data_IF_789885374848
#
_entry.id   IF_789885374848
#
_cell.length_a   1.000
_cell.length_b   1.000
_cell.length_c   1.000
_cell.angle_alpha   90.00
_cell.angle_beta   90.00
_cell.angle_gamma   90.00
#
_symmetry.space_group_name_H-M   'P 1'
#
loop_
_entity.id
_entity.type
_entity.pdbx_description
1 polymer ?
#
# COMPACT_ATOMS: atom_id res chain seq x y z
N UNK A 1 -60.76 21.08 -6.56
CA UNK A 1 -59.86 21.81 -5.42
C UNK A 1 -59.65 20.57 -4.63
N UNK A 2 -60.12 19.55 -4.40
CA UNK A 2 -59.66 18.36 -2.96
C UNK A 2 -58.26 17.85 -4.33
N UNK A 3 -57.84 17.78 -5.26
CA UNK A 3 -56.96 17.38 -5.49
C UNK A 3 -55.62 18.32 -5.37
N UNK A 4 -56.10 19.63 -5.42
CA UNK A 4 -54.82 20.47 -5.33
C UNK A 4 -54.38 20.28 -4.05
N UNK A 5 -55.06 20.32 -3.10
CA UNK A 5 -55.11 19.91 -1.20
C UNK A 5 -54.01 18.98 -1.18
N UNK A 6 -54.55 18.28 -1.76
CA UNK A 6 -53.66 16.35 -1.68
C UNK A 6 -51.95 16.71 -1.66
N UNK A 7 -52.36 17.26 -3.58
CA UNK A 7 -51.02 17.86 -4.22
C UNK A 7 -50.04 18.40 -2.75
N UNK A 8 -50.38 19.12 -2.58
CA UNK A 8 -50.07 20.11 -1.59
C UNK A 8 -49.53 20.05 0.34
N UNK A 9 -49.88 19.07 -0.07
CA UNK A 9 -50.04 17.65 1.76
C UNK A 9 -48.84 17.00 0.96
N UNK A 10 -48.74 16.64 -0.05
CA UNK A 10 -47.76 15.51 -0.26
C UNK A 10 -46.36 16.31 -0.91
N UNK A 11 -45.91 17.37 -0.82
CA UNK A 11 -45.10 17.95 -1.17
C UNK A 11 -44.79 19.01 -0.14
N UNK A 12 -45.49 19.51 0.95
CA UNK A 12 -45.00 20.12 2.14
C UNK A 12 -44.71 18.71 3.07
N UNK A 13 -44.99 17.25 3.00
CA UNK A 13 -44.50 16.57 3.89
C UNK A 13 -43.36 15.55 3.39
N UNK A 14 -42.96 15.84 1.94
CA UNK A 14 -41.72 15.73 1.17
C UNK A 14 -40.87 16.64 1.79
N UNK A 15 -40.95 18.15 1.83
CA UNK A 15 -39.84 18.99 1.93
C UNK A 15 -40.25 19.39 3.88
N UNK A 16 -40.61 18.83 4.77
CA UNK A 16 -40.71 18.49 6.40
C UNK A 16 -39.57 16.98 6.40
N UNK A 17 -40.00 16.14 5.49
CA UNK A 17 -38.98 14.98 5.69
C UNK A 17 -37.74 15.12 4.89
N UNK A 18 -37.02 16.17 4.13
CA UNK A 18 -36.02 16.66 3.71
C UNK A 18 -35.24 17.28 4.43
N UNK A 19 -36.00 18.65 5.18
CA UNK A 19 -35.49 19.07 6.62
C UNK A 19 -35.07 18.15 7.88
N UNK A 20 -35.81 17.24 8.13
CA UNK A 20 -35.94 16.35 8.91
C UNK A 20 -34.62 15.36 9.02
N UNK A 21 -34.02 14.70 7.54
CA UNK A 21 -33.62 14.20 7.57
C UNK A 21 -31.70 14.75 7.68
N UNK A 22 -31.81 16.13 7.59
CA UNK A 22 -30.87 17.17 7.31
C UNK A 22 -30.66 16.96 9.13
N UNK A 23 -31.44 17.36 9.84
CA UNK A 23 -31.34 17.86 11.33
C UNK A 23 -30.54 16.56 12.29
N UNK A 24 -30.70 15.22 10.98
CA UNK A 24 -30.42 13.56 11.73
C UNK A 24 -28.78 13.53 12.33
N UNK A 25 -27.85 14.35 10.95
CA UNK A 25 -26.59 13.94 11.16
C UNK A 25 -25.78 15.01 12.13
N UNK A 26 -25.17 14.88 13.13
CA UNK A 26 -24.79 15.62 14.23
C UNK A 26 -23.12 16.38 13.02
N UNK A 27 -23.00 17.47 13.92
CA UNK A 27 -21.90 18.52 13.04
C UNK A 27 -20.58 17.48 13.28
N UNK A 28 -20.46 16.89 14.03
CA UNK A 28 -19.51 15.45 14.96
C UNK A 28 -19.46 14.40 13.78
N UNK A 29 -20.25 14.17 13.40
CA UNK A 29 -20.78 13.38 12.29
C UNK A 29 -20.26 13.37 10.86
N UNK A 30 -20.75 14.58 10.50
CA UNK A 30 -20.07 15.06 9.25
C UNK A 30 -18.69 15.02 9.14
N UNK A 31 -17.76 16.09 10.36
CA UNK A 31 -16.30 16.05 10.54
C UNK A 31 -15.64 14.51 10.62
N UNK A 32 -16.47 13.07 10.90
CA UNK A 32 -15.49 12.41 10.80
C UNK A 32 -15.93 11.45 9.84
N UNK A 33 -17.04 12.09 8.60
CA UNK A 33 -17.30 11.43 7.19
C UNK A 33 -16.20 12.06 6.30
N UNK A 34 -16.02 13.55 7.02
CA UNK A 34 -14.72 14.47 5.77
C UNK A 34 -13.79 13.81 6.46
N UNK A 35 -13.04 13.39 7.31
CA UNK A 35 -11.78 12.65 8.44
C UNK A 35 -11.56 11.54 7.69
N UNK A 36 -12.57 10.47 7.06
CA UNK A 36 -12.34 9.26 6.69
C UNK A 36 -12.69 9.42 5.15
N UNK A 37 -13.38 10.35 4.07
CA UNK A 37 -13.05 10.50 2.86
C UNK A 37 -11.08 10.78 2.68
N UNK A 38 -10.85 12.13 3.61
CA UNK A 38 -9.74 11.85 3.66
C UNK A 38 -8.59 10.83 3.82
N UNK A 39 -9.00 10.10 4.55
CA UNK A 39 -7.96 8.50 5.11
C UNK A 39 -8.06 7.89 3.55
N UNK A 40 -9.52 7.98 3.06
CA UNK A 40 -9.66 6.56 2.14
C UNK A 40 -8.80 7.45 0.85
N UNK A 41 -8.88 8.86 0.49
CA UNK A 41 -8.32 9.43 -0.64
C UNK A 41 -6.49 8.66 -0.93
N UNK A 42 -6.25 9.32 1.21
CA UNK A 42 -4.31 9.28 1.05
C UNK A 42 -4.54 7.50 1.30
N UNK A 43 -4.84 6.78 1.24
CA UNK A 43 -4.71 5.19 1.21
C UNK A 43 -4.38 4.53 -0.24
N UNK A 44 -5.52 5.33 -0.99
CA UNK A 44 -5.16 5.28 -2.25
C UNK A 44 -3.65 5.82 -2.81
N UNK A 45 -3.45 6.64 -2.41
CA UNK A 45 -1.43 7.17 -2.70
C UNK A 45 -1.03 7.03 -2.44
N UNK A 46 -0.88 6.15 -0.89
CA UNK A 46 0.49 5.15 -0.33
C UNK A 46 0.23 3.86 -1.24
N UNK A 47 -1.10 3.36 -2.03
CA UNK A 47 -0.81 2.17 -3.00
C UNK A 47 -0.03 2.87 -3.58
N UNK A 48 -0.21 3.74 -4.79
CA UNK A 48 0.27 4.07 -6.17
C UNK A 48 2.04 4.66 -5.45
N UNK A 49 2.20 5.18 -4.22
CA UNK A 49 3.71 5.14 -3.52
C UNK A 49 4.28 3.99 -3.29
N UNK A 50 3.55 3.09 -2.57
CA UNK A 50 4.18 1.55 -3.06
C UNK A 50 4.43 1.12 -4.49
N UNK A 51 3.55 1.36 -5.36
CA UNK A 51 3.99 0.86 -6.45
C UNK A 51 5.23 1.18 -7.14
N UNK A 52 5.72 2.54 -7.41
CA UNK A 52 6.70 2.88 -7.24
C UNK A 52 7.73 2.91 -6.72
N UNK A 53 7.71 2.28 -5.01
CA UNK A 53 8.75 2.02 -4.30
C UNK A 53 9.21 0.14 -4.73
N UNK A 54 8.21 -0.58 -4.89
CA UNK A 54 8.72 -1.60 -5.57
C UNK A 54 9.24 -1.90 -6.98
N UNK A 55 8.94 -1.01 -7.29
CA UNK A 55 9.79 -0.72 -9.03
C UNK A 55 10.78 -0.41 -9.04
N UNK A 56 11.46 0.59 -7.71
CA UNK A 56 12.32 1.33 -7.40
C UNK A 56 13.63 0.42 -6.40
N UNK A 57 13.17 -0.45 -5.79
CA UNK A 57 13.96 -1.91 -5.22
C UNK A 57 14.09 -2.75 -6.42
N UNK A 58 13.16 -3.62 -7.28
CA UNK A 58 13.20 -4.29 -8.16
C UNK A 58 14.87 -3.73 -9.18
N UNK A 59 14.52 -2.13 -9.49
CA UNK A 59 15.86 -1.45 -10.31
C UNK A 59 16.93 -1.88 -9.75
N UNK A 60 16.97 -1.49 -8.33
CA UNK A 60 18.80 -1.43 -7.16
C UNK A 60 18.84 -2.91 -7.48
N UNK A 61 18.10 -4.01 -7.69
CA UNK A 61 18.93 -5.12 -7.98
C UNK A 61 19.62 -5.50 -9.13
N UNK A 62 19.53 -5.26 -9.91
CA UNK A 62 20.50 -4.88 -11.26
C UNK A 62 22.00 -4.28 -10.59
N UNK A 63 22.24 -3.75 -9.68
CA UNK A 63 23.30 -3.53 -9.37
C UNK A 63 23.61 -4.00 -8.11
N UNK A 64 23.06 -5.26 -7.65
CA UNK A 64 22.74 -5.83 -6.24
C UNK A 64 24.26 -7.30 -6.60
N UNK A 65 24.70 -7.24 -7.79
CA UNK A 65 25.76 -8.36 -8.02
C UNK A 65 26.89 -7.96 -7.78
N UNK A 66 27.21 -6.60 -8.02
CA UNK A 66 28.27 -6.03 -7.51
C UNK A 66 28.83 -5.51 -6.18
N UNK A 67 27.62 -5.30 -5.36
CA UNK A 67 27.68 -5.24 -3.56
C UNK A 67 27.34 -6.17 -2.94
N UNK A 68 26.88 -7.47 -3.76
CA UNK A 68 26.81 -8.40 -3.36
C UNK A 68 28.59 -8.96 -3.14
N UNK A 69 29.33 -8.83 -3.90
CA UNK A 69 30.53 -9.43 -4.64
C UNK A 69 31.79 -8.84 -3.60
N UNK A 70 31.42 -7.48 -3.33
CA UNK A 70 32.09 -7.06 -2.63
C UNK A 70 31.94 -7.25 -0.66
N UNK A 71 30.78 -7.27 -0.42
CA UNK A 71 30.41 -7.75 0.82
C UNK A 71 30.96 -9.42 0.90
N UNK A 72 30.75 -10.38 0.08
CA UNK A 72 31.37 -11.53 0.08
C UNK A 72 32.99 -11.75 -0.30
N UNK A 73 33.24 -11.03 -0.68
CA UNK A 73 34.86 -10.60 -0.20
C UNK A 73 35.08 -9.96 1.05
N UNK A 74 34.64 -9.31 0.96
CA UNK A 74 34.75 -8.56 3.12
C UNK A 74 34.86 -9.78 3.99
N UNK A 75 33.57 -10.55 3.63
CA UNK A 75 33.17 -11.68 4.83
C UNK A 75 34.44 -12.70 4.70
N UNK A 76 34.67 -13.33 3.35
CA UNK A 76 35.77 -13.92 3.10
C UNK A 76 37.25 -13.78 4.04
N UNK A 77 37.45 -12.60 2.99
CA UNK A 77 39.12 -12.10 3.93
C UNK A 77 39.06 -11.84 5.74
N UNK A 78 37.85 -11.74 6.38
CA UNK A 78 37.34 -11.69 7.54
C UNK A 78 37.53 -13.17 8.40
N UNK A 79 36.91 -14.11 7.60
CA UNK A 79 37.36 -15.63 7.92
C UNK A 79 38.74 -16.17 7.40
N UNK A 80 39.41 -15.72 6.53
CA UNK A 80 40.68 -16.29 6.47
C UNK A 80 41.17 -15.13 7.36
N UNK A 81 41.19 -14.03 7.72
CA UNK A 81 41.86 -13.38 8.94
C UNK A 81 41.57 -14.08 10.44
N UNK A 82 40.37 -14.22 10.78
CA UNK A 82 40.03 -14.62 12.23
C UNK A 82 39.76 -15.53 12.29
N UNK A 83 39.32 -16.69 11.28
CA UNK A 83 38.88 -18.04 12.05
C UNK A 83 39.78 -19.32 11.15
N UNK A 84 40.81 -18.37 10.38
CA UNK A 84 41.79 -19.67 9.55
C UNK A 84 40.93 -20.60 8.84
N UNK A 85 39.66 -20.13 8.23
CA UNK A 85 39.38 -21.03 7.78
C UNK A 85 39.84 -21.75 6.12
N UNK A 86 40.15 -22.63 5.77
CA UNK A 86 40.35 -23.44 4.70
C UNK A 86 39.84 -23.32 3.45
N UNK A 87 40.41 -23.33 2.45
CA UNK A 87 39.84 -23.22 0.97
C UNK A 87 38.37 -23.82 0.76
N UNK A 88 38.67 -25.08 1.25
CA UNK A 88 36.79 -25.99 1.32
C UNK A 88 35.59 -24.57 1.92
N UNK A 89 35.65 -23.86 2.51
CA UNK A 89 34.53 -23.10 3.29
C UNK A 89 34.59 -22.00 2.38
N UNK A 90 35.43 -21.16 1.44
CA UNK A 90 34.76 -20.26 0.15
C UNK A 90 33.80 -20.52 -0.52
N UNK A 91 33.28 -21.85 -1.26
CA UNK A 91 31.91 -21.26 -1.82
C UNK A 91 30.58 -21.18 -1.06
N UNK A 92 30.43 -22.00 0.36
CA UNK A 92 29.46 -21.44 1.46
C UNK A 92 29.57 -20.03 1.45
N UNK A 93 30.40 -19.57 1.90
CA UNK A 93 30.52 -18.21 2.86
C UNK A 93 30.38 -17.57 1.71
N UNK A 94 30.81 -17.72 0.41
CA UNK A 94 30.40 -16.47 -0.73
C UNK A 94 28.80 -16.71 -0.47
N UNK A 95 28.51 -17.85 -1.13
CA UNK A 95 27.10 -18.37 -1.72
C UNK A 95 26.03 -17.86 -0.65
N UNK A 96 26.18 -17.48 0.90
CA UNK A 96 25.70 -17.02 1.95
C UNK A 96 25.77 -15.71 2.07
N UNK A 97 27.09 -15.13 1.42
CA UNK A 97 26.97 -13.63 1.74
C UNK A 97 26.04 -13.27 0.55
N UNK A 98 26.55 -13.50 -0.63
CA UNK A 98 25.54 -13.33 -1.64
C UNK A 98 24.19 -13.36 -1.16
N UNK A 99 23.58 -14.51 -0.85
CA UNK A 99 21.92 -14.34 -0.88
C UNK A 99 21.84 -13.96 0.37
N UNK A 100 22.10 -13.59 1.32
CA UNK A 100 21.88 -12.92 2.24
C UNK A 100 21.55 -11.11 1.75
N UNK A 101 22.83 -11.00 0.59
CA UNK A 101 22.75 -9.45 0.13
C UNK A 101 21.53 -8.88 -0.39
N UNK A 102 20.80 -9.76 -1.53
CA UNK A 102 20.13 -9.86 -2.31
C UNK A 102 18.76 -9.93 -1.22
N UNK A 103 18.62 -11.23 -0.14
CA UNK A 103 17.50 -11.34 0.57
C UNK A 103 17.02 -10.27 1.57
N UNK A 104 17.72 -8.76 1.68
CA UNK A 104 18.17 -8.45 2.56
C UNK A 104 17.28 -7.18 2.10
N UNK A 105 17.50 -6.60 0.86
CA UNK A 105 16.81 -5.61 0.16
C UNK A 105 14.92 -6.43 0.03
N UNK A 106 14.90 -7.41 -0.56
CA UNK A 106 13.82 -8.12 -1.14
C UNK A 106 12.75 -7.78 0.36
N UNK A 107 13.53 -8.81 1.46
CA UNK A 107 13.08 -8.69 2.61
C UNK A 107 12.03 -7.15 3.20
N UNK A 108 13.33 -6.22 2.81
CA UNK A 108 12.56 -5.01 3.41
C UNK A 108 11.45 -4.62 2.56
N UNK A 109 11.32 -4.59 1.32
CA UNK A 109 9.97 -4.61 0.54
C UNK A 109 9.48 -5.39 1.05
N UNK A 110 9.18 -6.35 1.19
CA UNK A 110 8.01 -7.78 2.03
C UNK A 110 7.58 -7.26 3.17
N UNK A 111 8.13 -6.32 3.93
CA UNK A 111 7.92 -6.18 5.22
C UNK A 111 6.69 -4.58 5.00
N UNK A 112 7.61 -3.85 4.13
CA UNK A 112 6.82 -2.26 3.70
C UNK A 112 5.40 -2.69 2.78
N UNK A 113 5.28 -3.93 2.12
CA UNK A 113 4.11 -3.92 1.58
C UNK A 113 3.24 -4.63 2.62
N UNK A 114 3.65 -5.78 3.43
CA UNK A 114 3.09 -5.86 4.68
C UNK A 114 2.02 -5.18 5.46
N UNK A 115 2.94 -4.37 6.06
CA UNK A 115 2.65 -2.86 6.79
C UNK A 115 1.67 -2.33 6.02
N UNK A 116 2.01 -1.86 4.76
CA UNK A 116 0.92 -1.43 3.82
C UNK A 116 -0.57 -2.02 3.49
N UNK A 117 -0.65 -3.46 3.41
CA UNK A 117 -1.17 -4.13 3.77
C UNK A 117 -2.56 -3.97 4.66
N UNK A 118 -1.66 -4.05 5.97
CA UNK A 118 -2.05 -4.17 7.30
C UNK A 118 -3.07 -2.77 7.64
N UNK A 119 -2.16 -1.93 7.28
CA UNK A 119 -2.61 -0.50 6.87
C UNK A 119 -4.11 0.13 6.28
N UNK A 120 -3.53 -0.39 5.44
CA UNK A 120 -5.48 -0.64 4.08
C UNK A 120 -6.27 -0.95 5.00
N UNK A 121 -6.14 -2.37 5.37
CA UNK A 121 -7.11 -3.03 6.38
C UNK A 121 -7.67 -2.14 7.53
N UNK A 122 -6.79 -1.64 8.23
CA UNK A 122 -7.31 -0.61 9.49
C UNK A 122 -8.27 0.63 8.79
N UNK A 123 -7.98 1.03 7.91
CA UNK A 123 -8.24 2.31 7.22
C UNK A 123 -9.89 1.85 6.38
N UNK A 124 -9.88 0.25 5.87
CA UNK A 124 -11.41 0.47 5.83
C UNK A 124 -12.33 -0.50 6.74
N UNK A 125 -11.69 -0.79 8.16
CA UNK A 125 -12.51 -1.44 9.10
C UNK A 125 -12.60 0.57 10.11
N UNK A 126 -11.87 1.15 10.05
CA UNK A 126 -12.30 2.43 10.61
C UNK A 126 -13.37 3.34 10.10
N UNK A 127 -12.99 3.06 8.44
CA UNK A 127 -14.52 3.63 7.57
C UNK A 127 -15.75 2.91 8.13
N UNK A 128 -15.67 1.74 7.88
CA UNK A 128 -17.01 0.88 8.04
C UNK A 128 -17.46 1.04 9.64
N UNK A 129 -16.81 1.11 10.53
CA UNK A 129 -17.50 1.46 12.01
C UNK A 129 -18.08 2.93 11.87
N UNK A 130 -17.03 4.15 11.15
CA UNK A 130 -18.27 5.41 10.80
C UNK A 130 -19.27 5.21 10.23
N UNK A 131 -19.18 4.55 9.23
CA UNK A 131 -20.67 4.53 8.58
C UNK A 131 -21.42 3.59 9.21
N UNK A 132 -20.89 2.98 9.91
CA UNK A 132 -22.22 1.57 10.65
C UNK A 132 -22.41 0.60 9.87
N UNK A 133 -21.31 0.24 9.29
CA UNK A 133 -21.88 -0.82 7.96
C UNK A 133 -21.12 -2.21 8.41
N UNK A 134 -21.87 -3.10 8.23
CA UNK A 134 -21.90 -4.81 9.05
C UNK A 134 -20.33 -5.30 8.08
N UNK A 135 -20.49 -4.67 6.56
CA UNK A 135 -19.66 -5.51 5.52
C UNK A 135 -18.30 -5.01 5.86
N UNK A 136 -17.54 -5.58 6.41
CA UNK A 136 -15.83 -5.00 7.10
C UNK A 136 -14.76 -6.60 6.45
N UNK A 137 -13.62 -5.87 5.86
CA UNK A 137 -13.00 -7.02 5.30
C UNK A 137 -12.46 -8.00 6.41
N UNK A 138 -12.42 -8.95 6.07
CA UNK A 138 -11.72 -9.79 6.55
C UNK A 138 -9.82 -9.30 7.28
N UNK A 139 -9.56 -9.71 7.96
CA UNK A 139 -7.87 -9.22 8.31
C UNK A 139 -6.95 -10.41 7.20
N UNK A 140 -7.71 -11.59 7.16
CA UNK A 140 -6.66 -12.43 6.25
C UNK A 140 -6.48 -12.44 4.55
N UNK A 141 -7.69 -11.57 4.44
CA UNK A 141 -8.21 -11.36 2.34
C UNK A 141 -7.16 -10.23 2.27
N UNK A 142 -6.05 -9.46 3.74
CA UNK A 142 -5.11 -8.78 3.07
C UNK A 142 -3.78 -9.54 3.49
N UNK A 143 -3.53 -9.83 4.44
CA UNK A 143 -2.62 -10.28 5.40
C UNK A 143 -1.74 -11.39 4.40
N UNK A 144 -2.68 -12.37 4.01
CA UNK A 144 -2.15 -13.34 2.52
C UNK A 144 -1.77 -13.11 1.40
N UNK A 145 -2.08 -12.25 1.05
CA UNK A 145 -1.50 -11.84 -0.17
C UNK A 145 0.08 -11.70 -0.30
N UNK A 146 0.83 -10.89 0.70
CA UNK A 146 2.08 -10.59 0.73
C UNK A 146 3.27 -12.25 0.76
N UNK A 147 2.78 -13.33 0.91
CA UNK A 147 3.23 -14.35 1.97
C UNK A 147 4.28 -15.10 0.63
N UNK A 148 3.97 -15.03 -0.45
CA UNK A 148 4.61 -15.94 -1.82
C UNK A 148 5.88 -14.61 -2.26
N UNK A 149 6.42 -14.28 -1.68
CA UNK A 149 7.42 -13.62 -2.11
C UNK A 149 8.59 -14.99 -3.01
N UNK A 150 9.02 -14.57 -3.94
CA UNK A 150 10.27 -15.27 -4.55
C UNK A 150 11.40 -15.71 -3.78
N UNK A 151 11.99 -17.09 -3.42
CA UNK A 151 13.40 -16.85 -3.50
C UNK A 151 14.28 -16.72 -4.02
N UNK A 152 15.33 -15.95 -3.68
CA UNK A 152 16.88 -15.79 -4.73
C UNK A 152 17.67 -17.25 -4.22
N UNK A 153 17.98 -17.40 -5.31
CA UNK A 153 19.06 -18.75 -5.65
C UNK A 153 20.08 -18.34 -6.15
N UNK A 154 20.83 -18.10 -5.75
CA UNK A 154 22.49 -17.99 -6.99
C UNK A 154 22.87 -18.60 -8.00
N UNK A 155 22.61 -20.20 -7.63
CA UNK A 155 23.05 -20.98 -8.78
C UNK A 155 23.88 -21.65 -7.60
N UNK A 156 24.42 -22.63 -8.69
CA UNK A 156 25.59 -23.51 -8.88
C UNK A 156 26.72 -22.51 -9.25
N UNK A 157 27.69 -21.74 -8.20
CA UNK A 157 28.54 -20.73 -8.37
C UNK A 157 29.83 -21.87 -8.34
N UNK A 158 30.50 -21.45 -9.35
CA UNK A 158 31.54 -22.20 -9.22
C UNK A 158 33.12 -21.40 -8.96
N UNK A 159 33.46 -21.36 -7.84
CA UNK A 159 34.35 -20.56 -6.88
C UNK A 159 35.16 -21.82 -6.59
N UNK A 160 36.52 -21.73 -7.35
CA UNK A 160 37.77 -21.89 -7.04
C UNK A 160 38.99 -21.05 -6.99
N UNK A 161 38.78 -20.57 -5.78
CA UNK A 161 39.03 -19.44 -4.99
C UNK A 161 40.35 -19.85 -3.73
N UNK A 162 41.38 -19.99 -3.77
CA UNK A 162 42.38 -19.95 -2.72
C UNK A 162 42.78 -18.70 -1.90
N UNK A 163 43.07 -19.20 -0.75
CA UNK A 163 43.60 -18.37 -0.06
C UNK A 163 44.98 -17.47 -0.79
N UNK A 164 44.88 -16.31 -0.64
CA UNK A 164 46.79 -16.02 -1.35
C UNK A 164 47.89 -15.80 -0.13
N UNK A 165 48.50 -16.20 -0.23
CA UNK A 165 49.44 -16.67 0.61
C UNK A 165 50.18 -15.60 1.11
N UNK A 166 49.97 -14.40 0.65
CA UNK A 166 50.81 -13.00 0.92
C UNK A 166 49.44 -11.94 1.78
N UNK A 167 48.40 -12.46 1.93
CA UNK A 167 46.86 -11.96 2.41
C UNK A 167 47.40 -11.30 3.93
N UNK A 168 48.62 -11.70 4.66
CA UNK A 168 48.54 -11.41 5.93
C UNK A 168 49.96 -10.38 6.35
N UNK A 169 50.54 -10.23 5.05
CA UNK A 169 51.29 -9.16 4.47
C UNK A 169 50.74 -7.97 4.04
N UNK A 170 49.59 -8.25 3.24
CA UNK A 170 49.17 -6.70 2.47
C UNK A 170 48.09 -6.47 3.05
N UNK A 171 47.67 -6.19 4.24
CA UNK A 171 46.54 -5.16 4.98
C UNK A 171 45.38 -5.44 4.65
N UNK A 172 44.31 -5.45 5.19
CA UNK A 172 43.34 -6.14 4.57
C UNK A 172 41.97 -4.83 3.82
N UNK A 173 42.35 -3.89 3.28
CA UNK A 173 41.62 -3.33 2.24
C UNK A 173 42.71 -3.87 0.88
N UNK A 174 43.49 -3.98 0.98
CA UNK A 174 43.79 -4.81 -0.43
C UNK A 174 43.64 -6.07 -0.29
N UNK A 175 43.59 -6.88 0.33
CA UNK A 175 43.19 -8.18 0.54
C UNK A 175 42.00 -8.60 0.01
N UNK A 176 40.69 -6.91 0.55
CA UNK A 176 39.15 -7.34 0.11
C UNK A 176 39.10 -7.01 -1.56
N UNK A 177 40.08 -6.09 -1.84
CA UNK A 177 40.33 -5.69 -3.44
C UNK A 177 40.51 -6.81 -4.18
N UNK A 178 41.89 -7.40 -3.55
CA UNK A 178 41.76 -8.57 -4.47
C UNK A 178 41.03 -9.45 -4.69
N UNK A 179 40.23 -9.91 -3.43
CA UNK A 179 39.15 -10.73 -3.12
C UNK A 179 37.83 -10.41 -4.26
N UNK A 180 37.88 -8.94 -4.28
CA UNK A 180 36.68 -8.87 -5.04
C UNK A 180 36.46 -9.05 -6.18
N UNK A 181 37.97 -8.67 -6.46
CA UNK A 181 38.31 -8.75 -8.41
C UNK A 181 38.33 -9.96 -9.27
N UNK A 182 38.91 -10.77 -7.85
CA UNK A 182 39.01 -12.41 -8.22
C UNK A 182 37.36 -12.72 -8.52
N UNK A 183 36.58 -12.41 -7.40
CA UNK A 183 35.41 -13.23 -7.32
C UNK A 183 34.15 -12.28 -8.87
N UNK A 184 34.79 -11.13 -8.85
CA UNK A 184 34.44 -10.75 -10.10
C UNK A 184 34.52 -11.85 -11.50
N UNK A 185 35.84 -12.01 -11.46
CA UNK A 185 36.36 -12.62 -12.57
C UNK A 185 35.60 -13.68 -13.04
N UNK A 186 35.04 -14.78 -11.58
CA UNK A 186 34.95 -16.29 -11.64
C UNK A 186 33.51 -15.80 -11.82
N UNK A 187 32.88 -15.13 -11.07
CA UNK A 187 31.58 -15.62 -10.97
C UNK A 187 30.48 -14.28 -11.13
N UNK A 188 31.12 -13.42 -11.47
CA UNK A 188 30.24 -11.11 -11.45
C UNK A 188 29.25 -12.02 -13.01
N UNK A 189 29.75 -12.54 -13.95
CA UNK A 189 28.71 -12.69 -14.93
C UNK A 189 28.03 -14.21 -14.68
N UNK A 190 27.67 -15.13 -13.91
CA UNK A 190 27.04 -15.85 -13.59
C UNK A 190 25.84 -15.55 -12.54
N UNK A 191 26.59 -14.38 -11.89
CA UNK A 191 25.80 -14.09 -10.54
C UNK A 191 24.75 -12.50 -11.26
N UNK A 192 25.17 -12.13 -12.17
CA UNK A 192 24.51 -10.84 -12.77
C UNK A 192 23.38 -11.65 -13.47
N UNK A 193 23.50 -12.42 -14.19
CA UNK A 193 22.17 -13.60 -15.20
C UNK A 193 21.21 -13.76 -13.54
N UNK A 194 22.05 -14.68 -12.85
CA UNK A 194 20.77 -15.04 -11.21
C UNK A 194 20.63 -14.21 -10.58
N UNK A 195 20.50 -12.62 -10.30
CA UNK A 195 20.32 -11.29 -10.12
C UNK A 195 19.27 -10.95 -11.02
N UNK A 196 19.32 -10.91 -12.58
CA UNK A 196 18.77 -10.78 -13.49
C UNK A 196 17.60 -11.51 -13.63
N UNK A 197 17.58 -12.83 -13.37
CA UNK A 197 16.30 -14.13 -13.53
C UNK A 197 15.73 -13.57 -12.26
N UNK A 198 16.01 -13.32 -10.84
CA UNK A 198 15.81 -13.44 -9.98
C UNK A 198 14.89 -11.66 -9.54
N UNK A 199 15.29 -10.51 -10.40
CA UNK A 199 14.66 -9.79 -10.85
C UNK A 199 13.31 -9.68 -11.17
N UNK A 200 13.39 -10.04 -12.41
CA UNK A 200 12.16 -10.54 -13.24
C UNK A 200 10.93 -10.97 -12.71
N UNK A 201 11.24 -12.24 -11.74
CA UNK A 201 10.76 -12.91 -10.60
C UNK A 201 9.95 -11.82 -9.71
N UNK A 202 10.50 -10.80 -8.87
CA UNK A 202 10.39 -10.26 -8.09
C UNK A 202 9.77 -9.00 -8.21
N UNK A 203 9.97 -8.51 -9.43
CA UNK A 203 8.91 -7.63 -10.09
C UNK A 203 7.38 -7.85 -10.52
N UNK A 204 7.76 -9.15 -11.14
CA UNK A 204 6.26 -9.84 -11.25
C UNK A 204 5.60 -9.99 -10.26
N UNK A 205 6.35 -10.72 -9.66
CA UNK A 205 5.68 -10.85 -8.39
C UNK A 205 4.46 -9.52 -7.47
N UNK A 206 5.81 -8.49 -7.24
CA UNK A 206 5.31 -7.24 -6.69
C UNK A 206 4.03 -6.93 -7.38
N UNK A 207 4.04 -6.62 -8.84
CA UNK A 207 3.01 -5.98 -9.70
C UNK A 207 2.07 -6.70 -9.07
N UNK A 208 2.13 -8.40 -9.12
CA UNK A 208 0.70 -8.82 -9.29
C UNK A 208 -0.25 -8.69 -7.69
N UNK A 209 0.70 -8.87 -6.58
CA UNK A 209 0.70 -8.67 -5.43
C UNK A 209 0.23 -7.44 -5.23
N UNK A 210 0.76 -6.12 -5.06
CA UNK A 210 -0.04 -4.92 -5.71
C UNK A 210 -1.20 -4.72 -5.76
N UNK A 211 -1.40 -5.46 -7.36
CA UNK A 211 -2.52 -5.40 -8.02
C UNK A 211 -3.94 -6.07 -7.56
N UNK A 212 -3.58 -7.40 -6.54
CA UNK A 212 -4.67 -7.96 -6.01
C UNK A 212 -4.82 -7.25 -4.43
N UNK A 213 -4.09 -6.43 -3.81
CA UNK A 213 -4.37 -5.22 -2.67
C UNK A 213 -4.87 -4.45 -2.82
N UNK A 214 -4.63 -4.07 -4.38
CA UNK A 214 -5.80 -2.41 -4.85
C UNK A 214 -7.13 -3.31 -5.01
N UNK A 215 -7.24 -4.35 -6.17
CA UNK A 215 -8.54 -5.04 -6.41
C UNK A 215 -9.35 -5.17 -5.06
N UNK A 216 -8.98 -5.63 -4.43
CA UNK A 216 -9.58 -6.06 -2.51
C UNK A 216 -9.80 -4.78 -1.85
N UNK A 217 -8.91 -3.22 -1.73
CA UNK A 217 -9.29 -2.47 -1.11
C UNK A 217 -10.19 -1.19 -1.92
N UNK A 218 -10.28 -1.60 -3.43
CA UNK A 218 -11.54 -0.63 -4.00
C UNK A 218 -12.73 -1.83 -4.18
N UNK A 219 -12.70 -3.35 -3.98
CA UNK A 219 -14.04 -3.55 -3.96
C UNK A 219 -14.93 -2.91 -2.32
N UNK A 220 -13.94 -2.35 -1.09
CA UNK A 220 -14.88 -2.18 -0.60
C UNK A 220 -14.90 -0.55 -0.55
N UNK A 221 -13.90 0.51 -0.64
CA UNK A 221 -13.53 1.59 -0.93
C UNK A 221 -14.77 2.31 -1.47
N UNK A 222 -14.83 1.87 -2.87
CA UNK A 222 -16.11 2.46 -3.81
C UNK A 222 -17.18 2.93 -3.30
N UNK A 223 -17.47 1.26 -2.32
CA UNK A 223 -18.80 1.43 -1.81
C UNK A 223 -18.99 2.65 -0.34
N UNK A 224 -17.65 2.50 0.24
CA UNK A 224 -17.97 3.62 0.92
C UNK A 224 -17.44 4.59 0.71
N UNK A 225 -16.84 5.30 -0.19
CA UNK A 225 -16.55 6.49 -1.12
C UNK A 225 -18.12 6.80 -1.42
N UNK A 226 -19.09 6.15 -2.34
CA UNK A 226 -20.13 6.57 -2.86
C UNK A 226 -21.20 6.87 -1.32
N UNK A 227 -21.04 6.12 -0.15
CA UNK A 227 -22.21 6.54 1.13
C UNK A 227 -21.15 7.32 1.54
N UNK A 228 -20.00 7.82 1.74
CA UNK A 228 -19.57 8.59 2.67
C UNK A 228 -20.15 10.17 1.59
N UNK A 229 -19.68 10.50 0.25
CA UNK A 229 -20.33 10.99 -0.79
C UNK A 229 -21.81 11.15 -0.52
N UNK A 230 -22.66 10.66 -0.65
CA UNK A 230 -24.66 10.53 -0.15
C UNK A 230 -24.81 11.38 0.86
N UNK A 231 -24.02 10.75 2.10
CA UNK A 231 -24.38 11.24 3.56
C UNK A 231 -23.48 12.37 3.85
N UNK A 232 -22.69 13.25 3.07
CA UNK A 232 -22.23 14.67 2.72
C UNK A 232 -22.74 15.47 2.19
N UNK A 233 -23.39 14.99 1.16
CA UNK A 233 -24.26 15.47 -0.37
C UNK A 233 -25.98 15.57 0.26
N UNK A 234 -26.63 15.23 1.80
CA UNK A 234 -27.44 15.33 1.62
C UNK A 234 -27.61 16.28 2.76
N UNK A 235 -25.94 16.54 3.54
CA UNK A 235 -25.52 17.78 4.46
C UNK A 235 -25.15 19.38 3.82
N UNK A 236 -24.47 19.16 2.43
CA UNK A 236 -24.08 19.90 1.88
C UNK A 236 -25.09 20.62 0.79
N UNK A 237 -26.23 20.94 0.99
CA UNK A 237 -27.04 22.08 0.51
C UNK A 237 -26.80 23.12 0.69
N UNK A 238 -26.57 23.93 -0.18
CA UNK A 238 -26.30 25.28 0.30
C UNK A 238 -26.85 25.61 1.00
N UNK A 239 -27.01 26.81 2.07
CA UNK A 239 -27.92 27.57 2.97
C UNK A 239 -29.36 28.34 2.26
N UNK A 240 -28.51 28.29 0.62
CA UNK A 240 -29.57 28.91 -0.11
C UNK A 240 -30.76 28.10 -0.37
N UNK A 241 -30.48 26.90 -0.48
CA UNK A 241 -31.59 25.26 -0.83
C UNK A 241 -32.38 25.49 0.48
N UNK A 242 -31.69 26.08 1.40
CA UNK A 242 -32.49 25.41 2.71
C UNK A 242 -33.45 26.91 3.01
N UNK A 243 -33.14 28.18 2.76
CA UNK A 243 -33.81 29.19 2.23
C UNK A 243 -34.46 29.36 1.46
N UNK A 244 -34.70 28.14 0.37
CA UNK A 244 -35.83 28.20 -0.50
C UNK A 244 -36.34 26.91 0.03
N UNK A 245 -36.31 25.99 0.62
CA UNK A 245 -37.43 25.00 0.93
C UNK A 245 -38.32 25.62 2.46
N UNK A 246 -37.45 26.79 2.90
CA UNK A 246 -38.34 27.02 4.28
C UNK A 246 -39.33 28.14 3.56
N UNK A 247 -38.67 28.76 2.64
CA UNK A 247 -39.93 30.33 1.49
C UNK A 247 -41.06 29.11 1.13
N UNK A 248 -40.66 28.57 0.43
CA UNK A 248 -41.46 27.45 0.04
C UNK A 248 -42.71 26.93 0.92
N UNK A 249 -42.38 26.61 1.92
CA UNK A 249 -43.15 26.07 3.27
C UNK A 249 -43.92 26.93 3.52
N UNK A 250 -43.28 28.19 3.77
CA UNK A 250 -43.61 29.24 4.27
C UNK A 250 -45.07 29.86 3.09
N UNK A 251 -45.00 29.97 2.06
CA UNK A 251 -45.80 29.84 0.81
C UNK A 251 -46.57 28.82 0.65
N UNK A 252 -46.32 28.00 0.60
CA UNK A 252 -47.69 26.39 1.19
C UNK A 252 -48.41 27.05 2.22
N UNK A 253 -48.16 27.68 3.64
CA UNK A 253 -49.32 27.82 4.62
C UNK A 253 -49.68 28.93 4.53
N UNK A 254 -49.30 30.08 3.88
CA UNK A 254 -49.68 31.22 3.72
C UNK A 254 -51.05 31.02 2.27
N UNK A 255 -51.13 30.22 1.31
CA UNK A 255 -51.61 30.07 0.72
C UNK A 255 -52.74 29.01 1.14
N UNK A 256 -52.68 28.88 2.18
CA UNK A 256 -53.72 27.57 2.56
C UNK A 256 -53.75 28.42 4.24
N UNK A 257 -54.08 29.41 4.50
CA UNK A 257 -54.19 30.09 5.53
C UNK A 257 -55.25 31.76 4.86
N UNK A 258 -55.58 31.64 3.30
CA UNK A 258 -56.40 33.32 3.02
C UNK A 258 -57.25 32.11 3.19
N UNK A 259 -58.86 33.09 3.57
CA UNK A 259 -60.03 32.94 3.89
C UNK A 259 -60.19 33.21 2.85
N UNK A 260 -61.30 31.97 1.89
CA UNK A 260 -62.32 32.42 0.85
C UNK A 260 -62.81 33.05 1.07
N UNK A 261 -63.04 34.83 1.09
CA UNK A 261 -63.86 35.42 0.66
C UNK A 261 -65.10 34.64 -0.44
N UNK A 262 -65.88 34.64 0.07
CA UNK A 262 -67.51 34.16 -0.69
C UNK A 262 -67.91 35.19 -1.05
N UNK A 263 -68.25 35.48 -2.42
CA UNK A 263 -69.36 36.16 -3.06
C UNK A 263 -70.34 35.22 -3.82
#
# INVERSE_FOLDING_TARGET
>A
RRKLGALGQSVEMALRTRLRRKDQISPKKVEQLRVVEAELRQASGRLEEMKKTARGVANDLEYSSTRALRFAAATLVESWSKQNAGDEAVPPIVRNAVTWTVQEQTESLRRRMDAMAHKLHETLRATAQVLEVEDVPGEQEFAGVVREMPAFDPGDLNIDLTRPFLLSLLGENISRSIATKRLTGMIGGQLTKSVSAYHALLYDWSERTLGQIQRRFDAYANGYRAQVERLLGDHVSPAEEERSIRRDLEGLESTRSEPTVAS
#
